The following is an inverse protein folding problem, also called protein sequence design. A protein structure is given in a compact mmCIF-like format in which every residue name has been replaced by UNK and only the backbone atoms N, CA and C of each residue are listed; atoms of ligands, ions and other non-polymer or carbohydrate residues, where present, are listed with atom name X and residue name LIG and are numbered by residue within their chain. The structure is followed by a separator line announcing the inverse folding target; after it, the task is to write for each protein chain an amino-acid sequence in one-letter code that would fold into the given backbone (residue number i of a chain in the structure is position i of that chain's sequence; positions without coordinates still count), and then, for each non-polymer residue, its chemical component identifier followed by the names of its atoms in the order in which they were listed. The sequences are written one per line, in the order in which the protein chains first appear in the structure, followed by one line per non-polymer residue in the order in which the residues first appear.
data_IF_541730483461
#
_entry.id   IF_541730483461
#
_cell.length_a   1.000
_cell.length_b   1.000
_cell.length_c   1.000
_cell.angle_alpha   90.00
_cell.angle_beta   90.00
_cell.angle_gamma   90.00
#
_symmetry.space_group_name_H-M   'P 1'
#
loop_
_entity.id
_entity.type
_entity.pdbx_description
1 polymer ?
#
# COMPACT_ATOMS: atom_id res chain seq x y z
N UNK A 1 -21.79 2.52 3.69
CA UNK A 1 -20.03 2.79 2.92
C UNK A 1 -19.52 1.15 3.08
N UNK A 2 -19.05 1.01 2.13
CA UNK A 2 -17.82 -0.01 2.03
C UNK A 2 -16.50 0.36 2.67
N UNK A 3 -16.26 -0.17 3.56
CA UNK A 3 -15.21 0.55 4.27
C UNK A 3 -13.91 -0.69 3.73
N UNK A 4 -13.10 0.43 2.53
CA UNK A 4 -12.48 0.03 1.62
C UNK A 4 -10.93 -0.89 2.65
N UNK A 5 -11.09 -2.06 2.81
CA UNK A 5 -9.69 -3.18 3.13
C UNK A 5 -8.83 -2.63 3.21
N UNK A 6 -8.41 -1.70 2.45
CA UNK A 6 -7.28 -1.21 1.99
C UNK A 6 -5.67 -1.68 2.75
N UNK A 7 -5.98 -1.90 3.32
CA UNK A 7 -4.65 -1.84 4.48
C UNK A 7 -4.40 -3.72 4.71
N UNK A 8 -5.82 -4.35 4.66
CA UNK A 8 -5.55 -5.59 4.39
C UNK A 8 -4.90 -6.53 3.56
N UNK A 9 -5.56 -6.17 2.55
CA UNK A 9 -4.58 -6.93 1.56
C UNK A 9 -3.67 -6.82 1.38
N UNK A 10 -3.09 -5.29 1.60
CA UNK A 10 -1.55 -5.05 1.56
C UNK A 10 -0.94 -6.11 2.99
N UNK A 11 -1.44 -5.88 3.96
CA UNK A 11 -1.23 -6.50 5.30
C UNK A 11 -1.06 -8.02 5.05
N UNK A 12 -1.70 -8.67 4.57
CA UNK A 12 -1.91 -10.08 4.04
C UNK A 12 -0.86 -10.27 3.07
N UNK A 13 -0.32 -9.43 2.00
CA UNK A 13 0.41 -9.84 0.54
C UNK A 13 1.78 -9.74 1.58
N UNK A 14 2.20 -8.65 2.82
CA UNK A 14 3.22 -8.49 3.31
C UNK A 14 3.59 -9.84 4.32
N UNK A 15 2.37 -10.37 5.39
CA UNK A 15 2.73 -10.81 6.42
C UNK A 15 2.32 -12.54 5.66
N UNK A 16 2.15 -13.06 4.54
CA UNK A 16 2.27 -14.63 3.93
C UNK A 16 3.76 -14.83 3.81
N UNK A 17 4.20 -13.80 3.06
CA UNK A 17 6.08 -14.05 2.75
C UNK A 17 6.96 -14.45 3.60
N UNK A 18 6.48 -13.88 4.78
CA UNK A 18 7.03 -14.08 6.19
C UNK A 18 6.95 -15.23 6.96
N UNK A 19 5.79 -15.70 6.85
CA UNK A 19 5.78 -17.12 7.45
C UNK A 19 6.44 -17.81 6.89
N UNK A 20 6.86 -18.07 5.54
CA UNK A 20 7.66 -18.87 4.91
C UNK A 20 8.06 -18.07 3.46
N UNK A 21 9.03 -18.46 2.95
CA UNK A 21 10.06 -17.78 2.12
C UNK A 21 9.22 -18.40 0.60
N UNK A 22 8.94 -18.00 -0.31
CA UNK A 22 8.27 -18.92 -1.45
C UNK A 22 6.84 -18.72 -1.38
N UNK A 23 6.11 -18.30 -0.26
CA UNK A 23 5.03 -18.31 -0.32
C UNK A 23 4.30 -16.87 -0.71
N UNK A 24 3.41 -17.11 -1.43
CA UNK A 24 2.70 -15.02 -1.76
C UNK A 24 0.86 -15.91 -1.56
N UNK A 25 0.39 -14.57 -1.38
CA UNK A 25 -0.99 -14.19 -1.07
C UNK A 25 -1.73 -14.86 -2.01
N UNK A 26 -1.79 -14.22 -2.99
CA UNK A 26 -2.33 -15.10 -4.52
C UNK A 26 -1.41 -15.86 -5.13
N UNK A 27 -2.20 -16.78 -5.56
CA UNK A 27 -1.45 -18.05 -6.56
C UNK A 27 -0.62 -17.51 -7.74
N UNK A 28 0.94 -17.89 -7.58
CA UNK A 28 1.71 -16.45 -8.62
C UNK A 28 1.70 -17.61 -9.98
N UNK A 29 0.64 -18.77 -9.93
CA UNK A 29 0.66 -19.00 -11.97
C UNK A 29 -1.02 -18.46 -12.25
N UNK A 30 -1.51 -18.04 -11.56
CA UNK A 30 -2.99 -17.59 -12.09
C UNK A 30 -3.47 -16.03 -11.36
N UNK A 31 -2.31 -15.46 -10.49
CA UNK A 31 -2.02 -14.53 -10.06
C UNK A 31 -3.39 -13.48 -9.62
N UNK A 32 -4.28 -14.09 -9.23
CA UNK A 32 -5.72 -13.70 -8.57
C UNK A 32 -6.93 -14.30 -8.80
N UNK A 33 -6.71 -15.40 -8.77
CA UNK A 33 -8.19 -16.91 -9.04
C UNK A 33 -7.82 -17.58 -7.63
N UNK A 34 -7.30 -17.80 -7.32
CA UNK A 34 -6.92 -18.66 -5.70
C UNK A 34 -5.47 -17.86 -4.78
N UNK A 35 -5.79 -18.32 -3.91
CA UNK A 35 -4.83 -18.03 -2.71
C UNK A 35 -3.71 -18.93 -2.90
N UNK A 36 -2.54 -18.17 -2.64
CA UNK A 36 -1.09 -18.81 -3.32
C UNK A 36 -0.53 -19.73 -1.93
N UNK A 37 -1.38 -19.78 -1.04
CA UNK A 37 -1.04 -20.72 0.42
C UNK A 37 -2.27 -21.47 0.62
N UNK A 38 -2.58 -23.20 0.80
CA UNK A 38 -3.18 -23.83 1.56
C UNK A 38 -3.55 -23.31 2.99
N UNK A 39 -2.87 -23.86 3.92
CA UNK A 39 -2.84 -23.52 5.44
C UNK A 39 -3.38 -21.95 6.08
N UNK A 40 -4.81 -21.63 6.14
CA UNK A 40 -5.20 -20.67 6.54
C UNK A 40 -5.44 -20.23 7.78
N UNK A 41 -4.34 -20.69 8.44
CA UNK A 41 -4.09 -20.43 9.60
C UNK A 41 -2.62 -19.65 9.96
N UNK A 42 -1.84 -19.45 8.81
CA UNK A 42 -0.65 -18.59 8.36
C UNK A 42 -1.28 -16.84 8.46
N UNK A 43 -2.64 -17.01 8.10
CA UNK A 43 -3.29 -15.20 8.53
C UNK A 43 -3.79 -15.37 10.56
N UNK A 44 -3.95 -15.88 11.35
CA UNK A 44 -4.54 -16.12 12.27
C UNK A 44 -3.89 -14.87 13.47
N UNK A 45 -2.46 -14.61 13.45
CA UNK A 45 -1.44 -14.42 13.66
C UNK A 45 -1.74 -12.56 13.74
N UNK A 46 -1.92 -12.68 12.17
CA UNK A 46 -2.09 -10.83 11.58
C UNK A 46 -4.02 -10.81 12.14
N UNK A 47 -4.29 -11.21 11.95
CA UNK A 47 -5.82 -11.40 12.09
C UNK A 47 -5.94 -10.62 13.80
N UNK A 48 -5.18 -11.68 14.50
CA UNK A 48 -5.26 -11.41 16.34
C UNK A 48 -4.52 -10.26 16.80
N UNK A 49 -3.37 -9.89 16.03
CA UNK A 49 -3.17 -8.51 15.85
C UNK A 49 -3.86 -7.68 15.65
N UNK A 50 -4.49 -7.52 14.38
CA UNK A 50 -5.70 -6.48 14.00
C UNK A 50 -6.48 -6.55 15.40
N UNK A 51 -7.25 -7.33 15.70
CA UNK A 51 -7.85 -7.32 16.72
C UNK A 51 -7.40 -6.74 18.00
N UNK A 52 -6.53 -7.13 18.31
CA UNK A 52 -5.85 -6.63 19.39
C UNK A 52 -5.60 -4.94 19.67
N UNK A 53 -5.42 -4.45 18.05
CA UNK A 53 -4.83 -3.13 18.12
C UNK A 53 -6.40 -2.34 17.96
N UNK A 54 -7.36 -3.10 17.54
CA UNK A 54 -8.57 -2.72 17.94
C UNK A 54 -9.40 -2.21 19.20
N UNK A 55 -9.10 -3.85 19.88
CA UNK A 55 -9.63 -3.39 20.97
C UNK A 55 -8.78 -2.51 22.24
N UNK A 56 -7.47 -1.78 21.94
CA UNK A 56 -6.83 -1.06 22.67
C UNK A 56 -7.25 -0.12 22.04
N UNK A 57 -7.86 0.61 21.13
CA UNK A 57 -8.19 1.68 20.46
C UNK A 57 -6.94 2.22 19.74
N UNK A 58 -5.85 1.33 19.31
CA UNK A 58 -4.77 1.88 18.76
C UNK A 58 -4.69 1.49 16.69
N UNK A 59 -6.12 0.72 16.92
CA UNK A 59 -6.34 1.15 15.38
C UNK A 59 -7.85 1.06 15.12
N UNK A 60 -8.45 2.23 14.14
CA UNK A 60 -9.76 2.07 14.19
C UNK A 60 -10.51 0.98 13.73
N UNK A 61 -11.71 1.16 14.42
CA UNK A 61 -12.90 0.09 13.57
C UNK A 61 -12.72 -0.16 12.28
N UNK A 62 -13.38 -1.15 12.06
CA UNK A 62 -13.95 -1.23 10.69
C UNK A 62 -15.08 -1.19 9.95
N UNK A 63 -14.60 0.37 9.57
CA UNK A 63 -15.88 1.16 8.97
C UNK A 63 -16.06 2.27 9.83
N UNK A 64 -15.15 2.58 10.80
CA UNK A 64 -14.87 3.90 11.66
C UNK A 64 -14.16 4.96 10.52
N UNK A 65 -14.78 6.65 11.63
CA UNK A 65 -13.86 7.38 10.45
C UNK A 65 -12.70 7.75 9.70
N UNK A 66 -11.55 7.55 10.53
CA UNK A 66 -10.04 7.41 10.17
C UNK A 66 -9.74 6.24 8.94
N UNK A 67 -10.55 4.92 9.02
CA UNK A 67 -10.30 3.73 8.25
C UNK A 67 -10.79 3.35 7.28
N UNK A 68 -11.86 4.65 6.89
CA UNK A 68 -13.09 5.06 5.71
C UNK A 68 -12.68 5.54 4.64
N UNK A 69 -11.50 6.60 4.93
CA UNK A 69 -10.59 6.98 3.12
C UNK A 69 -9.14 7.02 3.39
N UNK A 70 -8.41 7.31 2.17
CA UNK A 70 -6.70 7.70 2.50
C UNK A 70 -7.42 9.18 3.31
N UNK A 71 -8.26 9.84 2.57
CA UNK A 71 -7.68 10.89 2.79
C UNK A 71 -7.93 11.39 4.74
N UNK A 72 -8.68 10.71 5.28
CA UNK A 72 -9.41 10.55 6.46
C UNK A 72 -8.50 10.30 7.17
N UNK A 73 -7.00 9.45 6.85
CA UNK A 73 -6.23 8.62 7.04
C UNK A 73 -5.15 9.54 7.51
N UNK A 74 -5.15 10.13 6.56
CA UNK A 74 -3.67 11.44 6.18
C UNK A 74 -4.02 12.35 7.10
N UNK A 75 -5.68 13.13 7.29
CA UNK A 75 -6.02 13.80 8.15
C UNK A 75 -5.54 13.33 9.57
N UNK A 76 -6.37 12.12 10.33
CA UNK A 76 -5.63 11.80 11.25
C UNK A 76 -4.52 12.18 12.23
N UNK A 77 -3.37 11.42 10.74
CA UNK A 77 -2.11 12.01 11.25
C UNK A 77 -1.68 13.23 11.16
N UNK A 78 -2.31 14.10 10.50
CA UNK A 78 -2.33 15.55 10.30
C UNK A 78 -2.55 16.04 12.07
N UNK A 79 -3.74 15.62 12.44
CA UNK A 79 -3.96 16.59 13.13
C UNK A 79 -3.80 15.52 14.54
N UNK A 80 -2.68 14.98 14.49
CA UNK A 80 -2.09 13.84 16.02
C UNK A 80 -3.25 12.85 16.16
N UNK A 81 -4.22 12.52 15.95
CA UNK A 81 -5.57 11.67 16.38
C UNK A 81 -4.57 10.28 15.79
N UNK A 82 -3.19 10.17 15.08
CA UNK A 82 -3.32 9.18 14.52
C UNK A 82 -1.67 9.02 14.72
N UNK A 83 -0.78 8.35 15.06
CA UNK A 83 0.61 8.57 15.11
C UNK A 83 1.43 7.61 13.88
N UNK A 84 0.79 6.48 13.44
CA UNK A 84 0.88 6.14 11.78
C UNK A 84 -0.15 5.59 11.40
N UNK A 85 0.11 5.24 9.75
CA UNK A 85 -0.44 5.22 8.87
C UNK A 85 0.27 4.13 7.87
N UNK A 86 -0.32 3.29 7.73
CA UNK A 86 0.16 2.25 6.08
C UNK A 86 -0.20 2.74 4.72
N UNK A 87 0.91 3.43 3.83
CA UNK A 87 0.79 3.85 2.78
C UNK A 87 1.29 3.20 1.89
N UNK A 88 1.68 3.33 0.68
CA UNK A 88 2.69 3.18 -0.18
C UNK A 88 3.61 4.27 -0.80
N UNK A 89 4.96 4.16 -1.00
CA UNK A 89 5.65 5.25 -0.74
C UNK A 89 6.01 6.34 -1.47
N UNK A 90 4.87 6.46 -2.53
CA UNK A 90 4.93 7.41 -3.23
C UNK A 90 3.79 8.26 -2.72
N UNK A 91 3.15 8.12 -1.48
CA UNK A 91 1.52 8.73 -0.81
C UNK A 91 2.30 9.85 0.02
N UNK A 92 4.18 9.92 -0.04
CA UNK A 92 4.88 10.34 1.36
C UNK A 92 3.98 11.52 1.00
N UNK A 93 4.90 12.18 -0.02
CA UNK A 93 4.20 13.50 -0.62
C UNK A 93 3.34 14.17 -0.29
N UNK A 94 2.26 13.89 -0.68
CA UNK A 94 0.80 13.94 -0.44
C UNK A 94 0.22 14.29 1.06
N UNK A 95 0.90 13.24 1.67
CA UNK A 95 0.72 13.53 3.06
C UNK A 95 1.58 14.71 3.90
N UNK A 96 2.57 14.43 3.61
CA UNK A 96 3.92 16.25 3.74
C UNK A 96 2.95 17.37 3.33
N UNK A 97 2.18 17.27 2.39
CA UNK A 97 1.70 18.69 1.52
C UNK A 97 0.98 19.41 2.65
N UNK A 98 -0.27 18.37 3.65
CA UNK A 98 -0.97 19.02 4.58
C UNK A 98 -0.54 18.81 5.87
N UNK A 99 0.72 18.48 6.37
CA UNK A 99 1.63 18.60 7.90
C UNK A 99 1.72 19.84 8.11
N UNK A 100 1.83 20.03 9.61
CA UNK A 100 1.76 21.10 10.43
C UNK A 100 3.72 21.66 9.98
N UNK A 101 3.82 22.52 9.56
CA UNK A 101 5.60 22.78 9.47
C UNK A 101 6.49 22.32 10.39
N UNK A 102 5.95 22.42 11.67
CA UNK A 102 6.94 21.41 12.43
C UNK A 102 6.69 19.89 13.27
N UNK A 103 5.82 19.71 12.18
CA UNK A 103 5.58 18.32 11.94
C UNK A 103 6.62 17.14 10.95
N UNK A 104 7.18 16.38 11.93
CA UNK A 104 8.22 15.45 11.47
C UNK A 104 7.70 13.77 11.28
N UNK A 105 7.84 13.92 9.60
CA UNK A 105 6.81 12.71 9.34
C UNK A 105 7.96 11.91 8.50
N UNK A 106 7.97 10.49 8.74
CA UNK A 106 8.82 9.50 8.50
C UNK A 106 8.07 8.11 7.85
N UNK A 107 9.22 7.73 6.97
CA UNK A 107 8.59 6.12 6.54
C UNK A 107 9.59 5.20 7.28
N UNK A 108 8.29 4.29 7.76
CA UNK A 108 9.52 3.14 8.68
C UNK A 108 8.87 1.88 7.65
N UNK A 109 9.78 0.46 7.51
CA UNK A 109 9.53 -0.45 7.21
C UNK A 109 8.23 -1.26 8.16
N UNK A 110 7.28 -1.82 7.65
CA UNK A 110 6.72 -2.68 8.37
C UNK A 110 7.64 -3.86 9.48
N UNK A 111 6.74 -3.90 10.59
CA UNK A 111 7.46 -5.07 11.47
C UNK A 111 7.44 -6.44 10.78
N UNK A 112 8.57 -7.30 10.94
CA UNK A 112 9.18 -9.10 10.63
C UNK A 112 8.42 -9.59 11.53
N UNK A 113 8.23 -10.36 11.35
CA UNK A 113 7.79 -11.77 12.01
C UNK A 113 9.00 -12.30 13.26
N UNK A 114 10.52 -11.98 12.86
CA UNK A 114 11.29 -12.47 13.16
C UNK A 114 12.55 -11.33 12.93
N UNK A 115 13.41 -11.38 13.86
CA UNK A 115 14.67 -10.44 13.10
C UNK A 115 15.74 -10.71 11.47
N UNK A 116 15.59 -11.64 11.67
CA UNK A 116 16.61 -12.08 10.49
C UNK A 116 15.64 -12.74 9.40
N UNK A 117 14.13 -12.94 9.42
CA UNK A 117 13.18 -13.24 8.60
C UNK A 117 12.85 -12.13 7.70
N UNK A 118 12.33 -12.51 6.37
CA UNK A 118 11.94 -11.51 5.03
C UNK A 118 10.93 -10.63 5.64
N UNK A 119 11.17 -9.74 4.71
CA UNK A 119 10.28 -8.30 4.76
C UNK A 119 8.96 -8.44 4.71
N UNK A 120 8.64 -9.30 3.19
CA UNK A 120 7.46 -9.33 3.22
C UNK A 120 7.23 -8.27 1.51
N UNK A 121 7.56 -6.97 2.24
CA UNK A 121 7.52 -5.81 1.44
C UNK A 121 7.98 -6.38 -0.06
N UNK A 122 6.44 -6.22 -0.84
CA UNK A 122 6.66 -6.50 -2.38
C UNK A 122 7.52 -4.14 -3.03
N UNK A 123 8.49 -5.22 -3.63
CA UNK A 123 8.58 -3.58 -4.81
C UNK A 123 8.03 -3.98 -5.85
N UNK A 124 6.50 -2.88 -5.73
CA UNK A 124 5.61 -3.07 -6.83
C UNK A 124 5.68 -1.90 -7.75
N UNK A 125 5.57 -1.72 -9.01
CA UNK A 125 5.09 -0.71 -9.67
C UNK A 125 3.96 0.24 -8.98
N UNK A 126 4.54 1.20 -9.10
CA UNK A 126 3.33 2.74 -8.65
C UNK A 126 1.84 2.07 -9.68
N UNK A 127 2.41 2.79 -10.58
CA UNK A 127 1.61 3.32 -11.57
C UNK A 127 1.86 2.41 -12.80
N UNK A 128 1.07 2.24 -14.23
CA UNK A 128 1.43 1.71 -15.29
C UNK A 128 0.86 2.85 -16.29
N UNK A 129 1.46 3.55 -17.23
CA UNK A 129 0.51 3.90 -18.68
C UNK A 129 0.26 2.76 -19.74
N UNK A 130 -0.63 2.98 -20.10
CA UNK A 130 -0.81 1.92 -21.20
C UNK A 130 -1.76 2.39 -22.49
N UNK A 131 -1.08 1.68 -23.46
CA UNK A 131 -1.76 2.08 -25.11
C UNK A 131 -3.00 1.70 -25.14
N UNK A 132 -4.20 1.96 -25.18
CA UNK A 132 -5.29 0.87 -25.54
C UNK A 132 -4.94 0.09 -26.97
N UNK A 133 -5.59 -1.15 -27.22
CA UNK A 133 -4.85 -1.78 -28.51
C UNK A 133 -5.62 -1.28 -29.82
N UNK A 134 -6.83 -0.60 -29.24
CA UNK A 134 -7.67 0.10 -30.63
C UNK A 134 -7.01 1.19 -30.77
N UNK A 135 -6.50 1.71 -30.38
CA UNK A 135 -5.89 3.52 -30.26
C UNK A 135 -5.69 3.60 -31.90
N UNK A 136 -6.05 4.51 -32.31
CA UNK A 136 -5.87 5.34 -33.46
C UNK A 136 -4.70 5.99 -33.70
N UNK A 137 -3.96 6.25 -32.94
CA UNK A 137 -2.62 7.07 -32.46
C UNK A 137 -1.86 6.17 -31.58
N UNK A 138 -1.09 5.17 -32.48
CA UNK A 138 -0.43 4.42 -31.42
C UNK A 138 0.76 4.68 -31.74
N UNK A 139 0.76 5.84 -32.92
CA UNK A 139 3.07 6.25 -32.42
C UNK A 139 2.80 7.46 -31.96
N UNK A 140 1.90 8.38 -31.90
CA UNK A 140 1.81 9.26 -30.72
C UNK A 140 1.81 8.68 -29.33
N UNK A 141 0.73 7.90 -29.18
CA UNK A 141 0.83 7.01 -27.93
C UNK A 141 2.11 6.66 -27.20
N UNK A 142 2.47 6.72 -27.84
CA UNK A 142 3.58 5.57 -27.32
C UNK A 142 5.15 6.97 -27.32
N UNK A 143 5.08 7.73 -27.80
CA UNK A 143 6.00 8.77 -28.03
C UNK A 143 5.80 9.99 -26.94
N UNK A 144 4.19 10.22 -26.48
CA UNK A 144 3.76 10.21 -25.19
C UNK A 144 4.25 9.64 -23.81
N UNK A 145 4.42 8.39 -23.88
CA UNK A 145 4.86 7.46 -22.63
C UNK A 145 6.06 7.65 -22.81
N UNK A 146 6.72 7.70 -23.59
CA UNK A 146 8.05 7.42 -23.63
C UNK A 146 9.12 9.17 -22.98
N UNK A 147 8.25 10.39 -23.55
CA UNK A 147 8.12 11.71 -22.95
C UNK A 147 7.82 11.30 -21.72
N UNK A 148 6.73 10.56 -21.14
CA UNK A 148 6.18 11.15 -19.65
C UNK A 148 7.38 10.12 -18.77
N UNK A 149 7.93 9.04 -19.37
CA UNK A 149 8.94 7.95 -18.65
C UNK A 149 10.49 8.28 -18.65
N UNK A 150 11.12 9.24 -19.41
CA UNK A 150 12.15 9.00 -20.05
C UNK A 150 12.72 9.89 -20.03
N UNK A 151 11.77 11.61 -20.16
CA UNK A 151 12.26 13.26 -20.05
C UNK A 151 12.38 13.73 -18.68
N UNK A 152 13.76 13.83 -18.77
CA UNK A 152 13.75 14.93 -17.63
C UNK A 152 12.63 16.28 -17.51
N UNK A 153 12.87 17.12 -19.00
CA UNK A 153 11.65 18.34 -18.65
C UNK A 153 10.31 17.51 -18.38
N UNK A 154 9.70 16.40 -18.76
CA UNK A 154 8.58 15.66 -17.98
C UNK A 154 8.55 15.65 -16.73
N UNK A 155 10.19 15.52 -15.98
CA UNK A 155 9.74 15.50 -14.92
C UNK A 155 10.24 16.92 -14.26
N UNK A 156 10.51 17.74 -14.83
CA UNK A 156 10.65 19.16 -14.39
C UNK A 156 8.74 19.96 -14.70
N UNK A 157 8.23 19.13 -15.36
CA UNK A 157 6.63 19.92 -15.41
C UNK A 157 5.98 19.45 -14.43
N UNK A 158 6.14 18.17 -13.96
CA UNK A 158 5.11 17.24 -12.89
C UNK A 158 5.83 17.28 -11.33
N UNK A 159 6.88 18.68 -11.05
CA UNK A 159 7.03 18.72 -9.94
C UNK A 159 5.70 19.24 -8.55
#
# INVERSE_FOLDING_TARGET
AITKFEDFIAGCIIQIPQVEKGLNFYNQEDLSNSLGFENPDYLTDFFQLRKNLVDKGAHPEPGGGAASTTDLSFQAVRDSEAAMIFLSSNQLTEILSGAPEDMEIRLINPPRRKADGESGIPLRSSQMLSMARNSAHKEEAAKFIDFFQNSEEANEILK
#
